data_IF_571437336109
#
_entry.id   IF_571437336109
#
_cell.length_a   1.000
_cell.length_b   1.000
_cell.length_c   1.000
_cell.angle_alpha   90.00
_cell.angle_beta   90.00
_cell.angle_gamma   90.00
#
_symmetry.space_group_name_H-M   'P 1'
#
loop_
_entity.id
_entity.type
_entity.pdbx_description
1 polymer ?
#
# COMPACT_ATOMS: atom_id res chain seq x y z
N UNK A 1 14.97 -14.51 -11.76
CA UNK A 1 13.67 -13.37 -11.64
C UNK A 1 12.49 -13.62 -12.43
N UNK A 2 11.26 -13.62 -11.30
CA UNK A 2 10.42 -13.56 -12.01
C UNK A 2 9.77 -11.95 -12.99
N UNK A 3 9.65 -12.24 -14.49
CA UNK A 3 9.32 -11.14 -15.05
C UNK A 3 7.96 -10.83 -15.51
N UNK A 4 7.62 -9.83 -15.10
CA UNK A 4 6.74 -9.37 -16.16
C UNK A 4 6.69 -9.09 -17.36
N UNK A 5 5.95 -9.53 -18.35
CA UNK A 5 6.20 -9.13 -19.51
C UNK A 5 5.21 -9.08 -20.32
N UNK A 6 3.78 -9.04 -19.92
CA UNK A 6 2.59 -8.54 -20.57
C UNK A 6 2.15 -7.76 -20.01
N UNK A 7 0.92 -6.93 -20.20
CA UNK A 7 0.25 -5.89 -20.28
C UNK A 7 -0.89 -6.79 -18.84
N UNK A 8 -0.98 -8.04 -19.34
CA UNK A 8 -2.17 -8.95 -18.33
C UNK A 8 -1.65 -9.15 -16.98
N UNK A 9 0.12 -9.36 -17.83
CA UNK A 9 0.91 -9.49 -15.86
C UNK A 9 0.94 -8.70 -15.35
N UNK A 10 0.65 -7.21 -16.08
CA UNK A 10 0.74 -5.75 -14.79
C UNK A 10 -0.41 -5.72 -14.14
N UNK A 11 -1.50 -6.04 -15.08
CA UNK A 11 -2.56 -6.16 -14.59
C UNK A 11 -3.13 -6.98 -13.29
N UNK A 12 -2.70 -8.58 -13.78
CA UNK A 12 -2.81 -9.31 -12.53
C UNK A 12 -1.76 -8.85 -11.09
N UNK A 13 -0.80 -8.64 -11.70
CA UNK A 13 -0.03 -7.93 -10.55
C UNK A 13 -0.31 -6.92 -9.75
N UNK A 14 -1.34 -5.71 -10.37
CA UNK A 14 -1.61 -4.28 -9.97
C UNK A 14 -2.54 -4.34 -9.04
N UNK A 15 -3.25 -5.47 -9.71
CA UNK A 15 -4.80 -6.25 -8.94
C UNK A 15 -4.29 -7.00 -7.45
N UNK A 16 -3.60 -8.03 -7.45
CA UNK A 16 -3.17 -8.61 -6.37
C UNK A 16 -2.57 -7.38 -4.91
N UNK A 17 -2.02 -6.75 -5.75
CA UNK A 17 -1.03 -5.29 -5.25
C UNK A 17 -2.28 -4.84 -4.36
N UNK A 18 -3.28 -4.35 -5.25
CA UNK A 18 -4.60 -3.32 -4.81
C UNK A 18 -5.48 -4.45 -3.72
N UNK A 19 -5.24 -5.49 -3.79
CA UNK A 19 -6.49 -6.84 -3.20
C UNK A 19 -5.32 -6.85 -2.06
N UNK A 20 -4.62 -6.70 -1.87
CA UNK A 20 -3.63 -6.96 -0.23
C UNK A 20 -3.73 -5.48 0.21
N UNK A 21 -4.41 -4.39 0.00
CA UNK A 21 -3.82 -2.86 0.29
C UNK A 21 -4.95 -2.52 1.12
N UNK A 22 -6.27 -3.35 1.86
CA UNK A 22 -6.98 -3.29 2.94
C UNK A 22 -7.75 -1.70 2.51
N UNK A 23 -8.28 -1.78 1.13
CA UNK A 23 -8.78 -0.71 0.43
C UNK A 23 -8.38 0.95 0.44
N UNK A 24 -7.04 0.89 0.37
CA UNK A 24 -6.64 1.75 0.76
C UNK A 24 -5.21 2.29 -0.16
N UNK A 25 -4.93 1.37 -0.54
CA UNK A 25 -3.87 1.00 -1.83
C UNK A 25 -4.25 2.54 -3.12
N UNK A 26 -5.19 2.92 -2.87
CA UNK A 26 -5.70 3.91 -3.90
C UNK A 26 -5.61 3.14 -5.84
N UNK A 27 -5.92 3.90 -6.76
CA UNK A 27 -6.23 3.75 -8.17
C UNK A 27 -4.82 3.68 -8.64
N UNK A 28 -3.94 2.65 -9.31
CA UNK A 28 -3.11 2.39 -9.94
C UNK A 28 -2.82 2.73 -11.34
N UNK A 29 -3.52 3.78 -12.03
CA UNK A 29 -3.85 4.02 -12.84
C UNK A 29 -2.47 4.85 -14.33
N UNK A 30 -1.90 5.75 -12.71
CA UNK A 30 -0.68 6.14 -13.30
C UNK A 30 0.39 4.98 -13.72
N UNK A 31 0.23 4.41 -12.30
CA UNK A 31 1.68 3.22 -12.35
C UNK A 31 1.37 2.01 -12.97
N UNK A 32 0.18 1.56 -13.69
CA UNK A 32 -0.15 0.90 -15.09
C UNK A 32 0.38 1.15 -16.04
N UNK A 33 0.59 2.68 -16.57
CA UNK A 33 0.67 3.57 -17.89
C UNK A 33 2.68 3.56 -17.62
N UNK A 34 2.88 3.88 -16.33
CA UNK A 34 4.29 3.86 -16.24
C UNK A 34 5.20 2.41 -16.61
N UNK A 35 4.34 1.50 -16.43
CA UNK A 35 4.80 -0.45 -15.99
C UNK A 35 5.01 -0.89 -18.04
N UNK A 36 3.51 -0.55 -18.52
CA UNK A 36 3.86 -0.60 -19.67
C UNK A 36 4.64 0.35 -20.72
N UNK A 37 4.78 1.62 -20.39
CA UNK A 37 5.89 2.15 -21.12
C UNK A 37 7.33 1.64 -20.65
N UNK A 38 7.43 0.99 -19.28
CA UNK A 38 8.97 0.29 -19.39
C UNK A 38 8.99 -0.23 -20.35
N UNK A 39 8.21 -1.71 -20.05
CA UNK A 39 7.88 -3.19 -20.94
C UNK A 39 8.03 -2.56 -22.46
N UNK A 40 7.52 -1.34 -22.91
CA UNK A 40 7.44 -1.13 -23.92
C UNK A 40 9.04 -0.27 -24.45
N UNK A 41 9.90 0.22 -23.91
CA UNK A 41 11.14 0.63 -23.63
C UNK A 41 12.33 -0.63 -23.38
N UNK A 42 11.89 -1.84 -23.45
CA UNK A 42 12.56 -2.79 -22.76
C UNK A 42 13.00 -2.99 -21.34
N UNK A 43 12.52 -2.44 -20.75
CA UNK A 43 13.14 -1.95 -19.48
C UNK A 43 13.34 -3.53 -18.82
N UNK A 44 13.68 -4.00 -17.86
CA UNK A 44 13.05 -5.72 -16.96
C UNK A 44 12.36 -4.55 -16.13
N UNK A 45 11.20 -5.47 -16.16
CA UNK A 45 9.93 -5.42 -14.35
C UNK A 45 10.25 -6.61 -14.25
N UNK A 46 10.69 -6.65 -12.64
CA UNK A 46 10.33 -7.71 -11.78
C UNK A 46 10.97 -7.83 -10.71
N UNK A 47 11.31 -8.85 -9.97
CA UNK A 47 12.15 -8.64 -8.33
C UNK A 47 13.01 -9.89 -8.94
N UNK A 48 13.51 -9.84 -7.15
CA UNK A 48 14.92 -10.76 -6.99
C UNK A 48 14.44 -11.22 -5.54
N UNK A 49 14.61 -12.19 -5.04
CA UNK A 49 14.86 -13.01 -3.83
C UNK A 49 15.87 -12.09 -3.41
N UNK A 50 15.83 -11.85 -1.96
CA UNK A 50 16.56 -10.74 -0.97
C UNK A 50 18.04 -11.35 -0.89
N UNK A 51 18.08 -12.52 -1.18
CA UNK A 51 19.18 -13.23 -0.93
C UNK A 51 20.25 -13.47 -2.15
N UNK A 52 19.96 -12.81 -3.24
CA UNK A 52 20.69 -12.00 -4.18
C UNK A 52 21.24 -11.11 -4.38
N UNK A 53 21.34 -10.01 -3.16
CA UNK A 53 22.17 -9.06 -3.12
C UNK A 53 22.45 -8.85 -1.65
N UNK A 54 23.37 -8.28 -1.73
CA UNK A 54 24.65 -7.75 -0.77
C UNK A 54 24.66 -6.22 -0.42
N UNK A 55 24.60 -5.15 0.93
CA UNK A 55 24.74 -3.66 0.69
C UNK A 55 23.91 -3.15 1.53
N UNK A 56 23.57 -1.90 0.69
CA UNK A 56 22.63 -1.39 1.17
C UNK A 56 20.74 -1.31 0.36
N UNK A 57 19.94 -1.11 0.80
CA UNK A 57 18.84 -1.24 0.25
C UNK A 57 18.23 -0.14 0.62
N UNK A 58 17.25 0.45 -0.09
CA UNK A 58 16.29 1.60 0.24
C UNK A 58 15.00 1.24 -0.09
N UNK A 59 14.16 2.31 0.53
CA UNK A 59 12.61 2.07 0.36
C UNK A 59 12.51 3.62 -0.61
N UNK A 60 11.39 3.18 -1.30
CA UNK A 60 10.70 4.29 -2.01
C UNK A 60 9.01 4.23 -1.91
N UNK A 61 8.67 5.45 -1.22
CA UNK A 61 7.12 5.99 -1.44
C UNK A 61 6.32 6.97 -1.81
N UNK A 62 5.59 7.24 -2.26
CA UNK A 62 4.87 8.53 -2.06
C UNK A 62 4.35 8.80 -1.02
N UNK A 63 4.57 9.87 -0.66
CA UNK A 63 3.75 11.02 0.55
C UNK A 63 2.56 12.13 -0.31
N UNK A 64 1.58 11.73 0.33
CA UNK A 64 0.57 12.61 -0.16
C UNK A 64 0.02 13.73 0.83
N UNK A 65 -0.33 14.47 0.33
CA UNK A 65 -0.97 15.61 0.97
C UNK A 65 -2.91 15.59 0.67
N UNK A 66 -3.28 15.47 1.52
CA UNK A 66 -4.56 15.35 0.85
C UNK A 66 -4.96 16.45 1.98
N UNK A 67 -5.28 17.78 1.45
CA UNK A 67 -5.17 18.78 1.60
C UNK A 67 -6.42 18.70 1.28
N UNK A 68 -7.88 19.77 2.24
CA UNK A 68 -9.11 19.47 1.54
C UNK A 68 -9.29 20.89 0.31
N UNK A 69 -8.25 21.66 -0.02
CA UNK A 69 -8.07 22.19 -1.20
C UNK A 69 -7.63 21.61 -2.03
N UNK A 70 -8.20 20.59 -3.15
CA UNK A 70 -7.72 20.05 -4.53
C UNK A 70 -7.22 20.77 -4.82
N UNK A 71 -5.42 20.51 -5.34
CA UNK A 71 -5.04 21.49 -6.41
C UNK A 71 -5.77 20.97 -7.69
N UNK A 72 -6.74 21.71 -8.44
CA UNK A 72 -7.49 21.43 -9.36
C UNK A 72 -7.01 21.26 -10.77
N UNK A 73 -5.21 22.06 -10.48
CA UNK A 73 -4.55 22.28 -11.33
C UNK A 73 -3.23 22.29 -11.56
N UNK A 74 -2.52 21.06 -10.72
CA UNK A 74 -1.06 21.28 -10.23
C UNK A 74 -0.20 21.93 -11.50
N UNK A 75 -0.30 21.69 -12.69
CA UNK A 75 0.30 22.16 -13.59
C UNK A 75 0.31 23.75 -14.10
N UNK A 76 -0.98 24.24 -13.88
CA UNK A 76 -1.35 25.48 -13.94
C UNK A 76 -0.85 26.55 -12.82
N UNK A 77 -0.58 25.73 -11.50
CA UNK A 77 -0.22 26.33 -10.11
C UNK A 77 1.24 26.08 -10.09
N UNK A 78 1.80 25.46 -10.62
CA UNK A 78 3.33 25.29 -10.97
C UNK A 78 4.42 26.10 -11.78
N UNK A 79 3.07 26.28 -13.46
CA UNK A 79 3.38 27.84 -14.01
C UNK A 79 3.35 28.62 -13.57
N UNK A 80 2.42 29.37 -12.71
CA UNK A 80 2.15 30.54 -11.64
C UNK A 80 3.85 30.44 -10.73
N UNK A 81 3.70 29.55 -10.24
CA UNK A 81 4.97 29.55 -9.27
C UNK A 81 6.59 29.56 -9.95
N UNK A 82 6.10 30.01 -11.26
CA UNK A 82 7.89 30.21 -12.38
C UNK A 82 8.05 29.06 -12.65
N UNK A 83 7.48 27.53 -12.29
CA UNK A 83 8.28 25.90 -12.68
C UNK A 83 7.57 25.26 -13.55
N UNK A 84 7.31 24.34 -13.66
CA UNK A 84 6.64 23.35 -14.94
C UNK A 84 7.33 21.76 -14.38
N UNK A 85 6.34 21.14 -14.41
CA UNK A 85 6.67 19.70 -14.65
C UNK A 85 8.10 18.61 -15.52
N UNK A 86 9.34 18.60 -14.54
CA UNK A 86 10.54 18.19 -14.72
C UNK A 86 10.50 16.59 -14.70
N UNK A 87 10.04 16.19 -13.78
CA UNK A 87 10.11 14.22 -13.51
C UNK A 87 8.77 13.94 -14.13
N UNK A 88 8.67 12.94 -14.95
CA UNK A 88 7.50 11.86 -15.05
C UNK A 88 7.42 10.96 -14.13
N UNK A 89 8.63 10.82 -13.79
CA UNK A 89 8.84 9.98 -12.33
C UNK A 89 9.91 10.09 -11.05
N UNK A 90 9.08 11.13 -10.34
CA UNK A 90 10.25 11.70 -9.40
C UNK A 90 11.32 10.59 -8.45
N UNK A 91 10.74 9.60 -7.92
CA UNK A 91 11.57 8.42 -7.44
C UNK A 91 13.34 7.94 -8.36
N UNK A 92 13.29 8.09 -9.19
CA UNK A 92 14.81 8.12 -9.63
C UNK A 92 15.38 8.97 -9.45
N UNK A 93 15.31 10.60 -9.34
CA UNK A 93 16.06 11.40 -8.85
C UNK A 93 16.18 11.49 -6.97
N UNK A 94 14.95 10.95 -6.63
CA UNK A 94 15.00 11.08 -5.13
C UNK A 94 15.70 10.01 -4.89
N UNK A 95 15.78 8.49 -5.04
CA UNK A 95 17.05 7.25 -5.21
C UNK A 95 18.67 8.08 -5.20
N UNK A 96 18.64 8.83 -6.30
CA UNK A 96 19.70 9.26 -6.85
C UNK A 96 20.42 10.09 -5.43
N UNK A 97 19.69 11.03 -5.19
CA UNK A 97 19.59 12.16 -4.40
C UNK A 97 20.27 11.21 -2.86
N UNK A 98 19.76 10.47 -2.84
CA UNK A 98 19.92 9.40 -1.11
C UNK A 98 20.99 8.74 -1.30
N UNK A 99 21.66 8.53 -2.56
CA UNK A 99 23.08 7.71 -2.54
C UNK A 99 23.71 8.77 -2.56
N UNK A 100 23.74 10.16 -2.84
CA UNK A 100 24.55 11.46 -3.20
C UNK A 100 24.80 11.47 -1.80
N UNK A 101 23.65 12.02 -1.06
CA UNK A 101 23.86 12.40 0.85
C UNK A 101 24.51 11.31 1.21
N UNK A 102 24.37 9.84 1.15
CA UNK A 102 24.89 8.84 2.41
C UNK A 102 26.25 8.78 1.30
N UNK A 103 26.84 8.99 0.67
CA UNK A 103 28.13 8.52 -0.18
C UNK A 103 27.83 6.86 -0.70
N UNK A 104 26.74 5.89 -0.83
CA UNK A 104 26.43 4.87 -0.73
C UNK A 104 25.73 4.58 -2.11
N UNK A 105 26.17 3.22 -2.61
CA UNK A 105 25.29 2.73 -3.74
C UNK A 105 23.69 1.84 -3.33
N UNK A 106 22.54 2.16 -3.91
CA UNK A 106 21.84 1.44 -3.58
C UNK A 106 21.86 -0.01 -4.06
N UNK A 107 22.08 -0.97 -3.06
CA UNK A 107 22.41 -2.39 -3.89
C UNK A 107 20.51 -3.15 -4.40
N UNK A 108 19.03 -2.90 -4.07
CA UNK A 108 17.85 -2.95 -3.72
C UNK A 108 17.08 -1.82 -3.60
N UNK A 109 15.82 -2.40 -4.16
CA UNK A 109 14.81 -1.21 -3.73
C UNK A 109 13.88 -2.54 -2.60
N UNK A 110 13.35 -1.88 -1.55
CA UNK A 110 12.41 -2.55 -1.13
C UNK A 110 10.73 -1.83 -0.38
N UNK A 111 10.27 -2.16 -1.00
CA UNK A 111 8.53 -1.65 -0.75
C UNK A 111 8.21 -1.37 0.72
N UNK A 112 7.71 -0.24 0.87
CA UNK A 112 7.25 -0.22 2.45
C UNK A 112 6.18 -0.73 2.74
N UNK A 113 5.38 -0.78 1.60
CA UNK A 113 3.62 -1.65 1.99
C UNK A 113 3.77 -2.18 0.66
N UNK A 114 2.36 -2.53 0.69
CA UNK A 114 1.50 -3.49 -0.14
C UNK A 114 0.78 -2.36 -0.99
N UNK A 115 0.02 -1.93 -1.72
CA UNK A 115 -0.47 -0.81 -2.46
C UNK A 115 -0.75 -0.56 -3.80
N UNK A 116 -1.97 -0.17 -4.54
CA UNK A 116 -1.70 -0.95 -5.89
C UNK A 116 -0.48 0.84 -6.33
N UNK A 117 -0.80 2.38 -5.69
CA UNK A 117 0.36 3.14 -5.97
C UNK A 117 1.72 2.75 -5.69
N UNK A 118 1.95 2.76 -4.56
CA UNK A 118 3.39 2.62 -3.81
C UNK A 118 4.38 1.55 -4.84
N UNK A 119 3.33 0.36 -4.73
CA UNK A 119 3.94 -0.89 -5.01
C UNK A 119 3.97 -0.88 -6.47
N UNK A 120 3.36 -0.01 -7.56
CA UNK A 120 3.78 -0.31 -8.62
C UNK A 120 4.66 0.42 -8.93
N UNK A 121 4.81 1.99 -8.29
CA UNK A 121 5.45 3.09 -9.00
C UNK A 121 7.23 2.88 -8.00
N UNK A 122 7.37 1.33 -7.38
CA UNK A 122 8.68 1.00 -6.87
C UNK A 122 8.95 -0.06 -7.88
N UNK A 123 8.23 -0.95 -8.32
CA UNK A 123 8.65 -1.84 -9.65
C UNK A 123 8.87 -0.57 -10.89
N UNK A 124 7.95 -0.18 -11.33
CA UNK A 124 8.55 1.36 -12.32
C UNK A 124 9.69 1.94 -12.15
N UNK A 125 10.13 2.13 -10.84
CA UNK A 125 11.52 3.11 -10.55
C UNK A 125 12.38 2.32 -10.20
N UNK A 126 12.30 1.14 -10.40
CA UNK A 126 13.09 -0.26 -9.91
C UNK A 126 13.71 -0.37 -11.63
N UNK A 127 12.93 -0.86 -12.24
CA UNK A 127 13.20 -1.07 -13.93
C UNK A 127 13.99 0.35 -14.43
N UNK A 128 13.49 1.45 -14.16
CA UNK A 128 14.11 2.82 -15.00
C UNK A 128 15.75 3.19 -14.11
N UNK A 129 16.07 2.52 -12.74
CA UNK A 129 17.48 2.58 -11.94
C UNK A 129 18.08 2.05 -12.43
N UNK A 130 17.53 0.45 -13.14
CA UNK A 130 18.30 -0.74 -13.38
C UNK A 130 18.60 -1.31 -11.92
N UNK A 131 18.44 -1.09 -10.90
CA UNK A 131 18.43 -1.71 -9.14
C UNK A 131 17.48 -2.38 -8.98
N UNK A 132 17.65 -3.79 -8.85
CA UNK A 132 16.72 -5.06 -8.21
C UNK A 132 15.57 -4.07 -7.69
N UNK A 133 14.08 -4.85 -7.22
CA UNK A 133 13.15 -4.55 -6.50
C UNK A 133 13.57 -5.71 -5.32
N UNK A 134 13.21 -6.30 -4.20
CA UNK A 134 13.40 -7.23 -3.35
C UNK A 134 11.74 -8.24 -3.83
N UNK A 135 12.01 -9.29 -3.73
CA UNK A 135 10.33 -10.37 -3.59
C UNK A 135 10.13 -9.67 -1.85
N UNK A 136 9.27 -8.43 -1.88
CA UNK A 136 9.19 -8.59 -0.19
C UNK A 136 8.73 -6.81 0.33
N UNK A 137 8.33 -6.97 1.18
CA UNK A 137 7.76 -5.50 1.76
C UNK A 137 7.96 -5.29 3.49
N UNK A 138 7.64 -4.49 3.73
CA UNK A 138 8.07 -3.89 5.41
C UNK A 138 6.44 -3.95 5.65
N UNK A 139 5.33 -4.12 5.40
CA UNK A 139 3.89 -4.15 6.07
C UNK A 139 2.92 -5.35 5.69
N UNK A 140 3.26 -6.09 4.39
CA UNK A 140 2.42 -6.88 3.78
C UNK A 140 1.04 -6.79 3.85
N UNK A 141 0.69 -5.93 3.54
CA UNK A 141 -1.02 -4.59 2.77
C UNK A 141 0.03 -2.88 3.12
N UNK A 142 -1.23 -2.74 2.63
CA UNK A 142 -1.38 -0.67 3.13
C UNK A 142 -1.05 -0.52 4.27
N UNK A 143 -0.65 0.45 4.70
CA UNK A 143 -0.65 1.33 5.82
C UNK A 143 -0.80 2.71 5.89
N UNK A 144 -1.20 3.24 6.65
CA UNK A 144 -1.66 4.72 6.73
C UNK A 144 -0.34 5.68 7.07
N UNK A 145 0.52 5.14 8.02
CA UNK A 145 1.35 5.56 8.97
C UNK A 145 2.77 4.66 8.75
N UNK A 146 3.86 5.90 8.76
CA UNK A 146 5.49 5.12 9.12
C UNK A 146 5.41 4.14 10.18
N UNK A 147 4.43 4.30 11.35
CA UNK A 147 4.43 3.28 12.78
C UNK A 147 4.25 1.90 12.48
N UNK A 148 3.64 2.18 11.43
CA UNK A 148 3.07 0.20 11.14
C UNK A 148 3.81 -0.22 9.86
N UNK A 149 5.26 0.15 9.96
CA UNK A 149 6.02 -0.70 9.22
C UNK A 149 7.07 -1.54 10.05
N UNK A 150 7.39 -2.56 9.56
CA UNK A 150 8.27 -3.76 9.99
C UNK A 150 9.44 -2.77 10.79
N UNK A 151 10.37 -1.82 10.00
CA UNK A 151 11.27 -1.14 10.57
C UNK A 151 11.09 -0.52 11.85
N UNK A 152 9.80 0.08 11.99
CA UNK A 152 9.20 1.00 12.83
C UNK A 152 9.45 -0.43 14.08
N UNK A 153 8.46 -0.90 14.16
CA UNK A 153 8.50 -2.37 14.83
C UNK A 153 9.94 -2.67 15.23
N UNK A 154 10.44 -3.42 14.92
CA UNK A 154 11.99 -3.60 15.11
C UNK A 154 13.11 -2.03 15.61
N UNK A 155 13.27 -1.46 15.53
CA UNK A 155 13.26 0.00 16.18
C UNK A 155 14.35 0.55 14.88
N UNK A 156 14.33 -0.14 13.76
CA UNK A 156 15.32 0.52 12.58
C UNK A 156 15.20 1.83 12.27
N UNK A 157 16.75 2.69 11.50
CA UNK A 157 16.22 4.04 11.64
C UNK A 157 15.74 3.98 9.92
N UNK A 158 14.55 4.66 9.65
CA UNK A 158 14.36 5.13 8.48
C UNK A 158 14.87 6.31 7.82
N UNK A 159 15.73 7.31 8.72
CA UNK A 159 15.92 8.28 8.32
C UNK A 159 17.61 7.92 7.62
N UNK A 160 18.05 9.06 6.35
CA UNK A 160 17.51 10.66 5.91
C UNK A 160 16.40 10.30 5.18
N UNK A 161 15.25 10.91 4.77
CA UNK A 161 14.91 10.85 3.75
C UNK A 161 14.95 11.98 2.62
N UNK A 162 15.63 11.45 1.01
CA UNK A 162 15.59 12.93 -0.43
C UNK A 162 14.18 12.36 -0.64
N UNK A 163 13.71 13.99 -0.60
CA UNK A 163 12.38 14.09 -1.27
C UNK A 163 12.23 14.90 -2.63
N UNK A 164 11.99 14.04 -3.45
CA UNK A 164 11.48 15.12 -4.82
C UNK A 164 10.43 15.31 -5.27
N UNK A 165 9.82 16.20 -5.97
CA UNK A 165 8.80 16.06 -6.30
C UNK A 165 8.68 16.30 -7.67
N UNK A 166 7.45 16.64 -8.52
CA UNK A 166 6.91 16.23 -10.14
C UNK A 166 7.68 17.82 -10.83
N UNK A 167 8.08 18.73 -9.63
CA UNK A 167 8.25 19.89 -10.61
C UNK A 167 10.38 20.21 -10.34
N UNK A 168 10.49 19.22 -9.56
CA UNK A 168 12.19 19.11 -9.81
C UNK A 168 12.62 20.03 -8.14
N UNK A 169 11.38 19.72 -7.29
CA UNK A 169 12.01 20.42 -5.89
C UNK A 169 12.51 19.21 -4.85
N UNK A 170 13.94 19.52 -4.77
CA UNK A 170 14.73 18.58 -3.81
C UNK A 170 14.73 19.17 -2.09
N UNK A 171 14.18 18.15 -1.37
CA UNK A 171 14.40 18.31 0.16
C UNK A 171 15.13 17.24 0.57
N UNK A 172 15.87 17.51 1.98
CA UNK A 172 16.44 15.98 2.75
C UNK A 172 15.90 16.49 4.15
N UNK A 173 15.29 15.78 4.84
CA UNK A 173 15.07 15.41 5.77
C UNK A 173 16.25 14.45 6.50
N UNK A 174 16.88 15.18 7.36
CA UNK A 174 18.12 14.59 7.67
C UNK A 174 18.47 13.59 8.66
N UNK A 175 17.25 14.21 9.85
CA UNK A 175 16.54 13.88 11.14
C UNK A 175 15.50 14.31 12.08
N UNK A 176 15.11 13.46 12.77
CA UNK A 176 13.76 13.53 13.13
C UNK A 176 13.80 12.72 14.63
N UNK A 177 12.70 13.64 15.61
CA UNK A 177 12.90 13.22 16.47
C UNK A 177 12.11 11.40 16.62
N UNK A 178 11.37 11.10 15.74
CA UNK A 178 10.38 10.26 15.81
C UNK A 178 10.31 9.99 14.18
N UNK A 179 10.07 8.49 13.49
CA UNK A 179 9.02 7.73 12.33
C UNK A 179 8.18 9.37 12.13
N UNK A 180 6.63 9.47 13.84
CA UNK A 180 5.87 10.47 13.13
C UNK A 180 5.92 11.49 12.81
N UNK A 181 7.19 12.43 13.29
CA UNK A 181 7.85 13.52 13.03
C UNK A 181 8.28 13.30 11.59
N UNK A 182 8.90 12.78 11.14
CA UNK A 182 9.15 12.29 9.61
C UNK A 182 7.94 12.59 8.23
N UNK A 183 7.08 11.75 9.04
CA UNK A 183 5.88 11.80 8.05
C UNK A 183 4.96 12.80 8.23
N UNK A 184 4.93 13.50 9.63
CA UNK A 184 4.35 14.98 9.25
C UNK A 184 5.11 15.79 8.39
N UNK A 185 6.34 15.88 8.72
CA UNK A 185 7.58 17.45 7.54
C UNK A 185 6.82 16.27 6.12
N UNK A 186 6.81 15.48 5.73
CA UNK A 186 6.90 14.45 4.55
C UNK A 186 5.39 15.13 4.26
N UNK A 187 4.39 15.03 4.73
CA UNK A 187 2.69 15.39 4.83
C UNK A 187 3.28 17.11 3.99
N UNK A 188 3.45 18.02 4.70
CA UNK A 188 3.86 19.17 4.69
C UNK A 188 4.49 19.59 3.45
N UNK A 189 5.67 18.88 2.93
CA UNK A 189 6.30 18.80 1.70
C UNK A 189 5.44 18.37 0.81
N UNK A 190 4.67 17.76 0.49
CA UNK A 190 3.69 17.26 -0.43
C UNK A 190 2.41 18.12 -0.52
N UNK A 191 2.03 18.74 0.50
CA UNK A 191 1.25 20.53 0.00
C UNK A 191 1.54 21.40 -0.53
N UNK A 192 3.33 21.54 -0.14
CA UNK A 192 4.01 22.13 -0.75
C UNK A 192 3.85 21.88 -2.30
N UNK A 193 4.48 20.71 -2.47
CA UNK A 193 4.60 20.00 -3.75
C UNK A 193 3.10 19.86 -4.70
N UNK A 194 2.41 20.56 -4.35
CA UNK A 194 1.03 20.68 -4.96
C UNK A 194 0.40 18.98 -4.94
N UNK A 195 0.58 18.44 -4.11
CA UNK A 195 -0.43 17.37 -3.38
C UNK A 195 0.30 15.82 -3.42
N UNK A 196 1.71 15.95 -3.95
CA UNK A 196 2.22 15.07 -3.74
C UNK A 196 4.02 14.60 -3.80
N UNK A 197 4.61 13.97 -3.31
CA UNK A 197 6.34 14.15 -3.13
C UNK A 197 6.85 13.03 -3.24
N UNK A 198 7.70 12.68 -3.84
CA UNK A 198 8.65 10.84 -4.05
C UNK A 198 9.28 11.16 -2.80
N UNK A 199 9.94 10.21 -2.05
CA UNK A 199 10.52 9.72 -0.76
C UNK A 199 11.58 8.62 -1.39
N UNK A 200 12.62 8.97 -1.11
CA UNK A 200 13.64 7.75 -0.67
C UNK A 200 14.28 7.51 0.32
N UNK A 201 13.96 6.74 1.26
CA UNK A 201 14.57 6.39 2.68
C UNK A 201 14.43 5.12 3.21
N UNK A 202 15.21 4.99 4.31
CA UNK A 202 15.05 3.36 4.82
C UNK A 202 16.24 3.06 4.48
N UNK A 203 17.70 3.41 4.53
CA UNK A 203 18.97 2.79 4.17
C UNK A 203 19.16 2.02 5.01
N UNK A 204 18.98 0.65 4.86
CA UNK A 204 18.83 -1.48 5.61
C UNK A 204 19.78 -1.51 5.37
N UNK A 205 20.38 -2.24 6.20
CA UNK A 205 21.59 -3.24 5.43
C UNK A 205 20.63 -4.43 5.08
N UNK A 206 21.08 -5.42 4.02
CA UNK A 206 20.78 -6.19 3.35
C UNK A 206 20.78 -7.39 4.28
N UNK A 207 21.40 -7.63 5.20
CA UNK A 207 20.89 -8.92 6.89
C UNK A 207 20.16 -8.32 7.59
N UNK A 208 19.93 -7.55 8.03
CA UNK A 208 18.86 -6.15 8.88
C UNK A 208 17.60 -6.44 8.00
N UNK A 209 17.19 -6.31 6.61
CA UNK A 209 16.17 -6.37 5.81
C UNK A 209 15.65 -8.18 6.11
N UNK A 210 16.92 -9.30 6.27
CA UNK A 210 16.05 -10.53 6.24
C UNK A 210 15.39 -10.58 7.92
N UNK A 211 15.55 -9.71 8.20
CA UNK A 211 14.83 -9.85 9.83
C UNK A 211 13.87 -9.69 9.50
N UNK A 212 13.43 -8.58 9.21
CA UNK A 212 12.36 -7.64 9.27
C UNK A 212 11.16 -7.56 8.23
N UNK A 213 11.46 -8.23 7.08
CA UNK A 213 10.97 -7.87 5.35
C UNK A 213 10.01 -9.07 5.67
N UNK A 214 8.55 -8.39 5.28
CA UNK A 214 7.97 -9.73 4.81
C UNK A 214 8.09 -10.31 3.25
N UNK A 215 8.76 -11.16 3.28
CA UNK A 215 9.19 -11.93 2.00
C UNK A 215 8.12 -12.55 1.04
N UNK A 216 8.52 -12.64 0.33
CA UNK A 216 7.63 -13.13 -1.32
C UNK A 216 6.57 -12.65 -1.53
N UNK A 217 6.08 -11.16 -0.91
CA UNK A 217 4.70 -10.62 -1.37
C UNK A 217 4.42 -9.55 -2.70
N UNK A 218 5.49 -9.74 -3.37
CA UNK A 218 5.66 -9.53 -4.58
C UNK A 218 5.26 -10.38 -5.41
N UNK A 219 5.61 -11.29 -5.31
CA UNK A 219 4.80 -13.03 -5.69
C UNK A 219 3.47 -13.10 -5.83
N UNK A 220 3.26 -13.06 -4.43
CA UNK A 220 2.38 -13.09 -3.74
C UNK A 220 0.93 -12.61 -4.61
N UNK A 221 0.89 -10.95 -4.82
CA UNK A 221 0.66 -9.65 -5.28
C UNK A 221 0.25 -10.74 -7.05
N UNK A 222 1.43 -11.16 -7.93
CA UNK A 222 1.37 -11.99 -8.94
C UNK A 222 0.25 -13.07 -8.75
N UNK A 223 0.49 -13.42 -8.37
CA UNK A 223 -0.51 -14.88 -7.87
C UNK A 223 -1.57 -15.11 -7.58
N UNK A 224 -2.33 -13.98 -6.96
CA UNK A 224 -3.32 -13.50 -6.34
C UNK A 224 -4.30 -12.91 -7.60
N UNK A 225 -3.64 -11.96 -8.27
CA UNK A 225 -4.21 -11.42 -9.38
C UNK A 225 -4.47 -12.53 -10.77
N UNK A 226 -3.23 -13.37 -10.68
CA UNK A 226 -3.83 -14.46 -11.75
C UNK A 226 -4.96 -15.33 -11.32
N UNK A 227 -4.99 -15.66 -9.72
CA UNK A 227 -5.91 -16.61 -9.13
C UNK A 227 -7.50 -15.99 -9.47
N UNK A 228 -7.62 -14.86 -9.46
CA UNK A 228 -9.46 -13.81 -9.46
C UNK A 228 -9.08 -13.98 -11.18
N UNK A 229 -8.36 -13.39 -11.76
CA UNK A 229 -8.48 -13.26 -13.79
C UNK A 229 -8.99 -14.65 -13.84
N UNK A 230 -8.10 -15.98 -13.29
CA UNK A 230 -8.61 -17.16 -14.00
C UNK A 230 -9.83 -17.96 -13.50
N UNK A 231 -10.00 -17.53 -12.25
CA UNK A 231 -11.60 -17.85 -11.81
C UNK A 231 -12.69 -16.98 -12.50
N UNK A 232 -12.99 -15.71 -13.70
CA UNK A 232 -13.35 -15.28 -13.82
C UNK A 232 -13.76 -15.94 -15.26
N UNK A 233 -12.26 -15.68 -15.86
CA UNK A 233 -12.41 -16.87 -17.32
C UNK A 233 -12.79 -18.26 -17.32
N UNK A 234 -13.12 -18.69 -15.63
CA UNK A 234 -13.69 -20.18 -15.43
C UNK A 234 -14.83 -20.31 -15.68
N UNK A 235 -15.83 -18.76 -14.74
CA UNK A 235 -17.02 -18.83 -13.97
C UNK A 235 -17.10 -19.27 -12.92
N UNK A 236 -15.75 -19.13 -12.23
CA UNK A 236 -16.04 -19.47 -10.70
C UNK A 236 -15.64 -18.36 -10.02
N UNK A 237 -16.26 -18.69 -9.05
CA UNK A 237 -16.24 -17.42 -8.08
C UNK A 237 -14.89 -16.88 -7.70
N UNK A 238 -14.81 -15.45 -8.14
CA UNK A 238 -13.72 -14.74 -7.61
C UNK A 238 -12.94 -14.49 -6.70
N UNK A 239 -14.26 -14.30 -5.64
CA UNK A 239 -14.15 -13.57 -4.03
C UNK A 239 -13.46 -15.10 -3.70
N UNK A 240 -14.27 -16.28 -3.66
CA UNK A 240 -13.34 -17.46 -3.49
C UNK A 240 -12.45 -17.64 -3.75
N UNK A 241 -11.70 -17.60 -4.76
CA UNK A 241 -10.77 -17.70 -5.49
C UNK A 241 -9.60 -16.68 -4.45
N UNK A 242 -9.66 -15.46 -4.33
CA UNK A 242 -9.12 -14.71 -4.09
C UNK A 242 -8.94 -14.93 -2.48
N UNK A 243 -9.87 -15.29 -2.29
CA UNK A 243 -9.86 -15.50 -0.32
C UNK A 243 -8.73 -17.24 -0.02
N UNK A 244 -8.54 -17.98 -1.18
CA UNK A 244 -8.04 -19.36 -1.30
C UNK A 244 -6.89 -18.72 -1.90
N UNK A 245 -6.63 -18.08 -2.43
CA UNK A 245 -5.41 -17.94 -2.96
C UNK A 245 -4.29 -16.80 -1.44
N UNK A 246 -5.17 -16.19 -0.77
CA UNK A 246 -4.24 -15.53 0.38
C UNK A 246 -4.43 -16.61 1.76
N UNK A 247 -5.04 -17.63 1.46
CA UNK A 247 -4.93 -18.45 3.08
C UNK A 247 -5.95 -17.98 4.06
N UNK A 248 -7.12 -17.74 3.35
CA UNK A 248 -8.14 -16.30 4.02
C UNK A 248 -9.26 -16.87 4.15
N UNK A 249 -10.26 -15.81 4.47
CA UNK A 249 -11.68 -16.13 4.83
C UNK A 249 -12.17 -15.21 3.88
N UNK A 250 -13.42 -15.48 3.27
CA UNK A 250 -14.75 -14.53 2.74
C UNK A 250 -15.08 -14.41 4.13
N UNK A 251 -15.46 -13.09 4.09
CA UNK A 251 -15.87 -12.86 5.79
C UNK A 251 -17.40 -12.52 5.50
N UNK A 252 -17.72 -11.45 4.26
CA UNK A 252 -19.10 -10.85 4.53
C UNK A 252 -19.66 -10.45 3.05
N UNK A 253 -20.95 -10.90 2.24
CA UNK A 253 -21.59 -10.21 1.16
C UNK A 253 -22.54 -9.34 1.38
N UNK A 254 -22.64 -8.11 1.06
CA UNK A 254 -23.62 -7.18 1.19
C UNK A 254 -23.62 -6.19 0.29
N UNK A 255 -24.92 -5.02 0.78
CA UNK A 255 -24.49 -3.79 0.43
C UNK A 255 -24.70 -3.02 1.09
N UNK A 256 -23.48 -1.67 0.27
CA UNK A 256 -23.07 -0.55 0.91
C UNK A 256 -24.70 0.17 1.23
N UNK A 257 -25.04 0.40 2.86
CA UNK A 257 -25.78 1.14 3.35
C UNK A 257 -25.65 2.43 4.04
N UNK A 258 -24.20 2.39 4.44
CA UNK A 258 -24.33 3.84 5.03
C UNK A 258 -22.24 4.10 4.85
N UNK A 259 -22.20 5.37 4.70
CA UNK A 259 -21.00 5.23 4.45
C UNK A 259 -21.13 7.10 4.88
N UNK A 260 -19.84 7.05 5.56
CA UNK A 260 -19.47 8.59 6.63
C UNK A 260 -18.26 8.24 6.92
N UNK A 261 -17.17 9.56 5.87
CA UNK A 261 -16.13 9.85 6.01
C UNK A 261 -15.37 11.39 5.69
N UNK A 262 -14.23 11.88 6.07
CA UNK A 262 -13.79 13.28 6.05
C UNK A 262 -12.61 12.82 5.78
N UNK A 263 -11.67 13.78 5.19
CA UNK A 263 -10.34 14.45 5.06
C UNK A 263 -9.74 15.10 6.28
N UNK A 264 -9.06 14.40 7.02
CA UNK A 264 -8.72 14.92 8.36
C UNK A 264 -7.07 15.01 8.20
N UNK A 265 -6.66 14.79 7.43
CA UNK A 265 -5.25 14.44 6.96
C UNK A 265 -5.25 13.04 6.53
N UNK A 266 -5.88 12.18 6.67
CA UNK A 266 -6.35 10.64 6.35
C UNK A 266 -7.71 11.04 6.36
N UNK A 267 -8.15 9.94 5.45
CA UNK A 267 -9.45 9.70 4.75
C UNK A 267 -10.20 8.58 5.90
N UNK A 268 -10.36 9.26 6.94
CA UNK A 268 -11.01 8.56 8.13
C UNK A 268 -12.81 8.38 7.64
N UNK A 269 -13.23 7.28 8.16
CA UNK A 269 -14.49 7.56 8.12
C UNK A 269 -14.82 6.00 8.37
N UNK A 270 -16.20 5.68 7.74
CA UNK A 270 -16.80 4.43 8.30
C UNK A 270 -17.93 3.60 7.16
N UNK A 271 -17.64 2.75 6.72
CA UNK A 271 -19.02 2.31 6.11
C UNK A 271 -19.35 1.08 6.94
N UNK A 272 -21.00 1.09 6.51
CA UNK A 272 -21.53 0.22 6.98
C UNK A 272 -22.46 -0.52 5.64
N UNK A 273 -22.40 -1.99 5.72
CA UNK A 273 -23.44 -3.01 5.15
C UNK A 273 -24.36 -3.71 5.81
N UNK A 274 -25.43 -3.85 4.96
CA UNK A 274 -26.30 -4.93 5.37
C UNK A 274 -26.31 -6.19 3.85
N UNK A 275 -26.32 -7.03 4.92
CA UNK A 275 -25.72 -8.52 4.60
C UNK A 275 -26.85 -8.89 3.44
N UNK A 276 -26.05 -10.16 2.63
CA UNK A 276 -26.86 -10.46 1.24
C UNK A 276 -26.34 -11.65 1.35
N UNK A 277 -27.22 -12.45 0.28
CA UNK A 277 -27.54 -14.30 0.54
C UNK A 277 -27.39 -15.25 1.90
N UNK A 278 -26.05 -15.77 1.99
CA UNK A 278 -26.25 -16.49 3.08
C UNK A 278 -25.39 -15.30 4.89
N UNK A 279 -25.92 -14.16 4.30
CA UNK A 279 -25.44 -12.88 5.13
C UNK A 279 -26.55 -12.77 5.77
N UNK A 280 -27.94 -12.72 5.04
CA UNK A 280 -29.06 -12.00 4.86
C UNK A 280 -29.41 -11.58 6.69
N UNK A 281 -29.56 -10.39 6.45
CA UNK A 281 -29.89 -10.21 8.23
C UNK A 281 -29.06 -9.57 8.98
N UNK A 282 -28.22 -9.80 8.64
CA UNK A 282 -26.66 -9.20 9.31
C UNK A 282 -26.16 -8.39 9.04
N UNK A 283 -25.68 -7.18 9.70
CA UNK A 283 -24.89 -6.19 9.28
C UNK A 283 -23.36 -6.07 10.11
N UNK A 284 -22.64 -5.95 8.96
CA UNK A 284 -21.49 -4.85 9.13
C UNK A 284 -20.76 -3.73 9.06
N UNK A 285 -20.18 -3.15 10.26
CA UNK A 285 -19.33 -1.97 10.23
C UNK A 285 -18.41 -2.29 10.19
N UNK A 286 -17.46 -1.33 9.24
CA UNK A 286 -15.82 -1.24 8.92
C UNK A 286 -15.55 0.52 9.19
N UNK A 287 -14.63 0.13 9.91
CA UNK A 287 -13.65 1.67 10.15
C UNK A 287 -12.37 1.62 9.57
N UNK A 288 -11.91 2.64 8.92
CA UNK A 288 -11.11 3.24 8.28
C UNK A 288 -10.34 3.90 8.38
N UNK A 289 -9.34 4.11 8.14
CA UNK A 289 -8.33 5.26 8.24
C UNK A 289 -6.96 5.22 7.03
N UNK A 290 -7.73 5.63 5.73
CA UNK A 290 -7.38 5.37 4.21
C UNK A 290 -7.69 3.57 4.28
N UNK A 291 -6.72 2.95 5.20
CA UNK A 291 -7.39 1.48 4.94
C UNK A 291 -8.27 0.92 6.38
N UNK A 292 -8.71 -0.61 5.74
CA UNK A 292 -9.86 -0.63 6.88
C UNK A 292 -9.17 -1.18 7.94
N UNK A 293 -9.55 -1.06 9.10
CA UNK A 293 -8.76 -0.87 10.24
C UNK A 293 -9.57 -2.49 11.58
N UNK A 294 -10.78 -1.70 11.94
CA UNK A 294 -11.97 -1.98 12.72
C UNK A 294 -13.30 -2.41 12.14
N UNK A 295 -13.67 -3.52 12.59
CA UNK A 295 -14.95 -3.75 11.93
C UNK A 295 -15.97 -4.56 13.63
N UNK A 296 -17.38 -4.36 12.98
CA UNK A 296 -18.21 -5.23 13.82
C UNK A 296 -19.15 -5.77 13.14
N UNK A 297 -19.62 -6.64 13.69
CA UNK A 297 -20.31 -7.06 13.09
C UNK A 297 -21.83 -7.77 14.18
N UNK A 298 -23.05 -6.98 13.71
CA UNK A 298 -23.90 -7.13 14.40
C UNK A 298 -23.96 -6.13 15.90
N UNK A 299 -22.73 -5.41 15.90
CA UNK A 299 -22.60 -4.57 16.64
C UNK A 299 -21.53 -4.72 17.41
N UNK A 300 -20.87 -6.22 17.34
CA UNK A 300 -19.80 -7.02 18.33
C UNK A 300 -18.73 -6.44 17.56
N UNK A 301 -17.52 -6.04 18.46
CA UNK A 301 -16.04 -6.12 17.95
C UNK A 301 -15.84 -7.82 17.07
N UNK A 302 -15.23 -7.00 15.78
CA UNK A 302 -14.63 -8.54 15.08
C UNK A 302 -13.70 -8.17 14.54
N UNK A 303 -13.49 -8.54 13.45
CA UNK A 303 -11.63 -8.20 12.89
C UNK A 303 -11.58 -7.23 13.02
N UNK A 304 -10.12 -6.76 12.97
CA UNK A 304 -9.24 -5.97 13.04
C UNK A 304 -8.19 -6.34 12.95
N UNK A 305 -7.48 -5.25 12.33
CA UNK A 305 -5.88 -4.98 12.04
C UNK A 305 -5.02 -5.06 13.14
N UNK A 306 -3.91 -5.72 12.93
CA UNK A 306 -3.22 -5.89 11.61
C UNK A 306 -3.83 -6.77 10.59
N UNK A 307 -4.90 -7.57 11.38
CA UNK A 307 -5.21 -8.89 10.35
C UNK A 307 -5.97 -8.10 9.28
N UNK A 308 -5.61 -8.42 7.88
CA UNK A 308 -6.70 -7.82 6.66
C UNK A 308 -7.90 -8.08 6.67
N UNK A 309 -8.29 -6.66 5.97
CA UNK A 309 -10.10 -6.48 5.56
C UNK A 309 -10.25 -5.88 4.04
N UNK A 310 -10.56 -6.72 3.46
CA UNK A 310 -10.74 -6.10 2.09
C UNK A 310 -11.44 -6.03 1.53
N UNK A 311 -12.33 -4.92 0.33
CA UNK A 311 -13.15 -4.93 0.02
C UNK A 311 -12.75 -4.86 -1.53
N UNK A 312 -14.06 -6.23 -1.97
CA UNK A 312 -13.90 -6.37 -3.35
C UNK A 312 -15.53 -6.50 -4.23
N UNK A 313 -15.55 -6.75 -5.39
CA UNK A 313 -16.57 -6.16 -6.32
C UNK A 313 -16.81 -7.81 -6.46
N UNK A 314 -17.96 -8.06 -5.48
CA UNK A 314 -18.00 -9.21 -5.76
C UNK A 314 -18.69 -10.71 -6.91
N UNK A 315 -18.35 -9.94 -8.08
CA UNK A 315 -18.91 -10.61 -9.42
C UNK A 315 -17.46 -10.93 -10.15
N UNK A 316 -16.57 -9.47 -10.29
CA UNK A 316 -15.73 -9.33 -10.49
C UNK A 316 -14.26 -9.88 -9.79
N UNK A 317 -14.36 -9.74 -8.32
CA UNK A 317 -13.47 -9.52 -7.18
C UNK A 317 -12.33 -8.32 -7.69
N UNK A 318 -12.93 -7.38 -8.09
CA UNK A 318 -11.56 -6.33 -8.20
C UNK A 318 -11.77 -5.56 -6.64
N UNK A 319 -10.46 -5.46 -6.18
CA UNK A 319 -10.27 -4.53 -5.20
C UNK A 319 -11.07 -3.49 -5.38
N UNK A 320 -11.85 -3.08 -4.26
CA UNK A 320 -12.16 -1.89 -4.12
C UNK A 320 -11.82 -0.46 -3.42
N UNK A 321 -11.45 0.50 -3.39
CA UNK A 321 -11.37 1.60 -2.66
C UNK A 321 -12.20 2.38 -1.67
N UNK A 322 -12.23 2.41 -0.68
CA UNK A 322 -12.82 2.74 0.45
C UNK A 322 -13.48 4.43 -0.31
N UNK A 323 -12.58 5.30 -0.49
CA UNK A 323 -13.42 6.66 -0.63
C UNK A 323 -14.22 6.23 -2.21
N UNK A 324 -14.14 5.22 -2.74
CA UNK A 324 -14.69 5.54 -4.46
C UNK A 324 -16.33 4.54 -3.90
N UNK A 325 -16.14 3.77 -2.84
CA UNK A 325 -17.61 3.09 -2.49
C UNK A 325 -18.44 4.16 -2.88
N UNK A 326 -19.78 3.06 -3.00
CA UNK A 326 -21.13 4.23 -3.54
C UNK A 326 -22.08 3.28 -2.73
N UNK A 327 -23.33 4.19 -2.06
CA UNK A 327 -24.43 3.79 -1.38
C UNK A 327 -25.09 2.73 -2.32
N UNK A 328 -25.59 1.97 -1.80
CA UNK A 328 -26.20 0.58 -3.04
C UNK A 328 -25.53 -0.20 -4.02
N UNK A 329 -23.83 0.13 -3.60
CA UNK A 329 -23.32 -0.64 -3.93
C UNK A 329 -23.10 -2.45 -3.22
N UNK A 330 -22.70 -3.77 -4.16
CA UNK A 330 -22.79 -5.14 -3.21
C UNK A 330 -21.23 -4.91 -3.30
N UNK A 331 -20.82 -5.44 -2.20
CA UNK A 331 -19.47 -5.96 -1.90
C UNK A 331 -19.39 -6.75 -1.12
N UNK A 332 -17.80 -7.75 -1.59
CA UNK A 332 -17.73 -8.88 -0.55
C UNK A 332 -16.42 -7.94 0.09
N UNK A 333 -15.87 -8.72 1.22
CA UNK A 333 -15.49 -8.59 2.64
C UNK A 333 -14.77 -10.15 2.67
N UNK A 334 -13.08 -9.94 1.85
CA UNK A 334 -12.20 -10.99 2.09
C UNK A 334 -11.36 -10.97 3.76
N UNK A 335 -10.85 -11.30 3.93
CA UNK A 335 -9.54 -11.73 5.43
C UNK A 335 -9.09 -12.15 5.29
N UNK A 336 -7.87 -11.81 5.75
CA UNK A 336 -6.61 -12.76 6.04
C UNK A 336 -5.87 -12.36 7.35
N UNK A 337 -5.28 -13.63 8.03
CA UNK A 337 -4.12 -13.50 9.25
C UNK A 337 -2.82 -12.35 8.59
N UNK A 338 -2.69 -11.79 9.90
CA UNK A 338 -1.36 -10.90 9.83
C UNK A 338 -0.23 -11.60 9.54
N UNK A 339 1.07 -10.80 9.53
CA UNK A 339 1.86 -10.91 9.14
C UNK A 339 3.09 -11.38 10.16
N UNK A 340 4.07 -12.25 10.24
CA UNK A 340 4.75 -12.64 11.92
C UNK A 340 5.15 -11.77 12.13
N UNK A 341 5.25 -10.61 11.41
CA UNK A 341 6.09 -9.26 11.67
C UNK A 341 5.35 -8.46 12.98
N UNK A 342 4.04 -8.59 12.77
CA UNK A 342 2.85 -7.92 13.37
C UNK A 342 2.32 -8.69 14.31
N UNK A 343 2.89 -9.85 14.78
CA UNK A 343 1.83 -10.87 15.54
C UNK A 343 3.14 -10.80 17.03
N UNK A 344 3.57 -9.60 17.54
CA UNK A 344 3.90 -9.16 18.65
C UNK A 344 3.53 -8.16 19.51
N UNK A 345 3.22 -8.02 20.60
CA UNK A 345 3.23 -6.43 21.41
C UNK A 345 3.85 -5.58 20.68
N UNK A 346 4.46 -5.00 20.01
CA UNK A 346 4.99 -4.14 19.13
C UNK A 346 4.48 -4.04 17.53
N UNK A 347 4.02 -5.30 17.37
CA UNK A 347 3.29 -4.80 16.15
C UNK A 347 1.60 -4.55 16.36
N UNK A 348 1.62 -5.03 17.40
CA UNK A 348 -0.03 -5.03 18.16
C UNK A 348 -0.24 -2.86 18.49
N UNK A 349 1.01 -2.89 19.07
CA UNK A 349 1.15 -1.09 19.46
C UNK A 349 1.50 -0.61 18.40
N UNK A 350 1.74 -0.65 17.14
CA UNK A 350 1.94 -0.31 15.62
C UNK A 350 0.44 -0.01 14.75
N UNK A 351 0.13 -1.33 14.54
CA UNK A 351 -1.31 -1.60 14.17
C UNK A 351 -2.14 -2.11 14.70
N UNK A 352 -2.58 -2.27 15.64
CA UNK A 352 -3.73 -3.23 16.11
C UNK A 352 -4.75 -2.03 16.78
N UNK A 353 -6.34 -2.18 17.21
CA UNK A 353 -7.03 -1.05 17.17
C UNK A 353 -6.93 -0.42 18.48
N UNK A 354 -6.18 -0.39 19.45
CA UNK A 354 -5.74 0.53 20.18
C UNK A 354 -4.57 1.65 19.59
N UNK A 355 -4.11 1.54 18.89
CA UNK A 355 -3.15 2.25 17.92
C UNK A 355 -4.28 3.62 17.44
N UNK A 356 -5.33 2.78 16.68
CA UNK A 356 -6.33 4.23 16.42
C UNK A 356 -7.68 4.52 17.14
N UNK A 357 -7.44 4.45 18.45
CA UNK A 357 -7.91 4.77 19.28
C UNK A 357 -9.43 3.88 19.98
N UNK A 358 -9.44 2.83 19.76
CA UNK A 358 -10.07 1.74 20.17
C UNK A 358 -9.89 1.17 21.62
N UNK A 359 -10.54 1.01 22.22
CA UNK A 359 -10.41 0.40 23.34
C UNK A 359 -10.80 -1.07 23.27
N UNK A 360 -10.23 -2.10 22.54
CA UNK A 360 -10.97 -3.23 22.17
C UNK A 360 -9.04 -3.93 22.39
N UNK A 361 -9.57 -5.07 22.61
CA UNK A 361 -8.39 -6.11 22.50
C UNK A 361 -8.28 -6.75 21.19
N UNK A 362 -7.23 -6.91 20.85
CA UNK A 362 -6.98 -7.52 19.64
C UNK A 362 -7.47 -9.08 19.60
N UNK A 363 -8.32 -9.88 18.58
CA UNK A 363 -8.28 -10.94 18.60
C UNK A 363 -7.81 -11.31 16.92
N UNK A 364 -7.24 -12.48 17.18
CA UNK A 364 -6.56 -12.97 15.81
C UNK A 364 -7.80 -13.75 15.11
N UNK A 365 -8.24 -13.05 13.53
CA UNK A 365 -9.06 -13.44 12.35
C UNK A 365 -9.57 -14.88 13.03
N UNK A 366 -8.30 -15.43 12.95
CA UNK A 366 -8.34 -17.58 12.71
C UNK A 366 -9.22 -17.93 14.11
N UNK A 367 -9.66 -17.09 15.29
CA UNK A 367 -10.76 -17.74 16.56
C UNK A 367 -11.79 -16.79 16.01
N UNK A 368 -12.19 -16.34 15.30
CA UNK A 368 -13.46 -15.61 15.36
C UNK A 368 -13.99 -16.11 13.71
N UNK A 369 -13.80 -16.82 12.61
CA UNK A 369 -14.11 -17.49 11.63
C UNK A 369 -13.97 -19.02 11.33
#
# INVERSE_FOLDING_TARGET
>A
MPQITTATAIDDFLRGANFMSASGGGDPVVERGQLIADLAAGRPVGWVPLSELDGTTFSVCFSGSIAPESFDDPEERAVALGGGRVHDHPFVPAVRLLEEVLGVTCAGLVSIEIGGINTGAILSASARLGIPLVDGDYAGRAIPELHATAPHVHGSQVLPFACVDHFGNQVIIRSSPSNAWAERITKHLALSSLGLIACAFAPIAVAEVGEICVPGTMTECLTLGRAIRAARERGDDPVAAAAQALDGWVLFRGTVVGRDWANTGYMDGTHELEGTGDFAGRRLKVWFRNENHVSWLDGEPWVASPDLIEFCDPQTGEPLVNTYLELGQEIAVVGRRRRDQFDSEGGLAALGPRHFGFDLEFRGIETLV
#
